data_IF_274383085944
#
_entry.id   IF_274383085944
#
_cell.length_a   1.000
_cell.length_b   1.000
_cell.length_c   1.000
_cell.angle_alpha   90.00
_cell.angle_beta   90.00
_cell.angle_gamma   90.00
#
_symmetry.space_group_name_H-M   'P 1'
#
loop_
_entity.id
_entity.type
_entity.pdbx_description
1 polymer ?
#
# COMPACT_ATOMS: atom_id res chain seq x y z
N UNK A 1 30.69 -9.84 9.28
CA UNK A 1 30.89 -8.31 8.43
C UNK A 1 29.42 -8.23 7.52
N UNK A 2 28.16 -8.79 7.91
CA UNK A 2 26.85 -8.67 6.74
C UNK A 2 26.39 -7.91 6.92
N UNK A 3 26.25 -6.71 8.18
CA UNK A 3 25.47 -6.23 8.63
C UNK A 3 25.62 -4.70 7.69
N UNK A 4 26.35 -4.43 6.90
CA UNK A 4 26.49 -2.90 6.10
C UNK A 4 25.53 -3.29 4.61
N UNK A 5 25.28 -4.71 4.21
CA UNK A 5 24.62 -4.58 3.07
C UNK A 5 23.17 -4.76 3.34
N UNK A 6 22.60 -5.23 4.28
CA UNK A 6 21.31 -5.48 4.45
C UNK A 6 20.68 -4.11 5.34
N UNK A 7 21.47 -3.28 5.74
CA UNK A 7 21.07 -1.98 6.26
C UNK A 7 20.63 -1.31 4.95
N UNK A 8 22.06 -1.23 3.74
CA UNK A 8 21.53 -0.89 2.49
C UNK A 8 20.43 -0.94 1.54
N UNK A 9 20.40 -2.49 1.72
CA UNK A 9 19.64 -2.65 0.62
C UNK A 9 17.74 -2.60 1.20
N UNK A 10 17.55 -2.95 2.75
CA UNK A 10 16.52 -2.20 3.45
C UNK A 10 15.79 -0.42 3.20
N UNK A 11 17.25 0.17 3.25
CA UNK A 11 17.29 1.92 2.80
C UNK A 11 16.67 2.40 1.65
N UNK A 12 16.87 1.54 0.25
CA UNK A 12 16.63 1.38 -0.59
C UNK A 12 15.17 0.96 -1.07
N UNK A 13 15.01 -0.08 -0.58
CA UNK A 13 13.35 -0.70 -0.81
C UNK A 13 12.58 0.46 -0.05
N UNK A 14 12.81 0.84 1.38
CA UNK A 14 11.88 1.49 1.88
C UNK A 14 11.99 3.26 1.44
N UNK A 15 12.71 3.52 0.55
CA UNK A 15 12.59 4.61 -0.62
C UNK A 15 11.83 4.41 -1.37
N UNK A 16 11.90 3.14 -1.89
CA UNK A 16 11.43 3.12 -3.09
C UNK A 16 9.80 2.87 -2.81
N UNK A 17 9.48 2.07 -2.27
CA UNK A 17 8.17 2.07 -1.15
C UNK A 17 7.37 3.03 -1.14
N UNK A 18 8.03 4.08 -0.55
CA UNK A 18 7.43 5.47 -0.36
C UNK A 18 7.42 5.82 -1.37
N UNK A 19 8.30 6.25 -2.26
CA UNK A 19 7.86 6.60 -3.26
C UNK A 19 6.32 6.41 -4.32
N UNK A 20 6.53 4.97 -4.28
CA UNK A 20 4.94 4.21 -4.75
C UNK A 20 4.08 4.42 -3.91
N UNK A 21 3.46 4.17 -2.72
CA UNK A 21 2.79 4.01 -2.21
C UNK A 21 2.14 5.82 -2.06
N UNK A 22 3.10 6.96 -2.05
CA UNK A 22 3.12 8.33 -2.25
C UNK A 22 2.30 8.54 -3.93
N UNK A 23 2.97 7.90 -4.91
CA UNK A 23 1.81 7.92 -5.87
C UNK A 23 0.18 7.43 -5.96
N UNK A 24 0.65 6.08 -5.07
CA UNK A 24 -0.72 5.40 -5.17
C UNK A 24 -1.61 6.44 -4.62
N UNK A 25 -1.32 6.95 -3.38
CA UNK A 25 -2.35 7.97 -2.57
C UNK A 25 -2.41 9.24 -3.63
N UNK A 26 -1.58 9.64 -4.27
CA UNK A 26 -1.84 10.44 -5.02
C UNK A 26 -2.82 10.31 -6.61
N UNK A 27 -2.63 9.17 -7.12
CA UNK A 27 -3.92 8.72 -8.00
C UNK A 27 -5.32 8.39 -7.29
N UNK A 28 -4.87 7.69 -6.28
CA UNK A 28 -6.41 7.60 -5.47
C UNK A 28 -7.10 8.69 -4.85
N UNK A 29 -6.43 9.60 -4.67
CA UNK A 29 -7.11 10.69 -3.97
C UNK A 29 -7.39 11.62 -4.80
N UNK A 30 -6.94 11.77 -6.60
CA UNK A 30 -7.51 12.36 -7.71
C UNK A 30 -9.24 11.71 -7.73
N UNK A 31 -8.52 10.37 -7.97
CA UNK A 31 -9.52 9.37 -8.20
C UNK A 31 -11.31 9.34 -7.43
N UNK A 32 -11.04 9.85 -5.97
CA UNK A 32 -12.28 10.07 -4.91
C UNK A 32 -12.53 11.72 -5.51
N UNK A 33 -11.41 12.75 -5.80
CA UNK A 33 -11.62 13.59 -5.87
C UNK A 33 -12.96 13.79 -7.38
N UNK A 34 -12.44 13.25 -8.38
CA UNK A 34 -13.18 13.23 -9.52
C UNK A 34 -14.60 11.81 -9.16
N UNK A 35 -14.88 11.20 -8.44
CA UNK A 35 -15.14 10.43 -8.29
C UNK A 35 -16.55 11.09 -7.87
N UNK A 36 -16.54 11.69 -6.95
CA UNK A 36 -17.18 12.58 -6.11
C UNK A 36 -18.43 14.03 -7.15
N UNK A 37 -17.39 14.97 -7.51
CA UNK A 37 -17.69 15.45 -8.51
C UNK A 37 -18.53 14.90 -9.75
N UNK A 38 -17.96 13.54 -10.28
CA UNK A 38 -19.26 13.24 -11.30
C UNK A 38 -20.29 12.36 -10.87
N UNK A 39 -20.24 11.70 -9.61
CA UNK A 39 -21.36 11.36 -8.68
C UNK A 39 -22.37 12.67 -8.61
N UNK A 40 -21.72 13.77 -8.24
CA UNK A 40 -22.80 15.00 -8.56
C UNK A 40 -23.25 15.07 -9.68
N UNK A 41 -22.50 15.16 -10.65
CA UNK A 41 -22.95 15.68 -11.95
C UNK A 41 -24.60 14.75 -12.73
N UNK A 42 -24.35 12.94 -12.23
CA UNK A 42 -24.90 11.97 -12.60
C UNK A 42 -26.23 11.66 -11.85
N UNK A 43 -25.98 12.20 -10.36
CA UNK A 43 -27.00 12.13 -9.46
C UNK A 43 -28.64 12.97 -9.19
N UNK A 44 -27.80 14.30 -10.77
CA UNK A 44 -28.77 14.97 -11.53
C UNK A 44 -30.20 14.55 -12.27
N UNK A 45 -29.74 13.36 -12.52
CA UNK A 45 -30.48 12.49 -14.08
C UNK A 45 -30.80 11.01 -13.81
N UNK A 46 -30.57 10.29 -12.58
CA UNK A 46 -30.57 9.38 -12.96
C UNK A 46 -31.57 8.68 -11.57
N UNK A 47 -32.66 7.92 -12.02
CA UNK A 47 -33.89 7.19 -11.33
C UNK A 47 -33.73 6.52 -10.43
N UNK A 48 -34.08 6.24 -8.91
CA UNK A 48 -33.67 5.07 -7.84
C UNK A 48 -33.54 3.55 -8.98
N UNK A 49 -32.45 2.86 -8.62
CA UNK A 49 -31.78 2.39 -6.87
C UNK A 49 -30.70 2.48 -6.74
N UNK A 50 -29.73 3.68 -7.80
CA UNK A 50 -28.64 3.73 -6.97
C UNK A 50 -28.27 4.53 -6.06
N UNK A 51 -28.78 5.29 -5.37
CA UNK A 51 -28.95 6.28 -4.50
C UNK A 51 -28.56 5.50 -3.24
N UNK A 52 -28.40 4.13 -2.95
CA UNK A 52 -28.36 3.48 -1.37
C UNK A 52 -27.11 3.24 -1.26
N UNK A 53 -26.04 3.28 -2.45
CA UNK A 53 -24.75 3.25 -1.92
C UNK A 53 -24.14 4.52 -2.46
N UNK A 54 -23.80 4.48 -0.80
CA UNK A 54 -22.64 6.11 -1.30
C UNK A 54 -21.40 5.81 -1.83
N UNK A 55 -21.35 4.52 -2.63
CA UNK A 55 -19.31 4.33 -3.04
C UNK A 55 -19.90 4.58 -4.66
N UNK A 56 -20.57 5.02 -5.02
CA UNK A 56 -20.76 5.08 -6.79
C UNK A 56 -20.01 5.74 -7.04
N UNK A 57 -19.01 5.19 -8.10
CA UNK A 57 -18.06 5.85 -8.95
C UNK A 57 -18.14 5.33 -10.46
N UNK A 58 -18.98 6.42 -11.20
CA UNK A 58 -19.51 6.45 -12.39
C UNK A 58 -18.17 6.50 -13.50
N UNK A 59 -16.68 5.82 -12.81
CA UNK A 59 -15.74 5.98 -13.25
C UNK A 59 -14.87 4.49 -13.95
N UNK A 60 -15.90 3.55 -13.85
CA UNK A 60 -15.23 2.22 -13.34
C UNK A 60 -16.42 1.37 -13.33
N UNK A 61 -15.90 0.17 -13.14
CA UNK A 61 -16.80 -1.21 -12.64
C UNK A 61 -17.57 -1.07 -10.82
N UNK A 62 -18.33 -2.23 -10.79
CA UNK A 62 -19.16 -1.61 -9.54
C UNK A 62 -17.63 -2.18 -8.40
N UNK A 63 -16.53 -2.61 -8.65
CA UNK A 63 -15.03 -2.63 -7.52
C UNK A 63 -14.58 -1.60 -7.43
N UNK A 64 -14.79 -0.67 -8.25
CA UNK A 64 -14.19 0.81 -8.42
C UNK A 64 -14.02 1.49 -6.73
N UNK A 65 -15.40 1.60 -6.47
CA UNK A 65 -15.57 2.25 -5.18
C UNK A 65 -14.66 1.39 -3.71
N UNK A 66 -14.68 0.22 -3.93
CA UNK A 66 -14.17 -0.73 -2.91
C UNK A 66 -12.66 -0.61 -3.06
N UNK A 67 -12.11 -0.58 -4.04
CA UNK A 67 -10.45 -0.30 -4.85
C UNK A 67 -9.89 0.97 -4.30
N UNK A 68 -11.05 2.03 -4.80
CA UNK A 68 -10.14 3.35 -4.78
C UNK A 68 -9.58 3.69 -3.00
N UNK A 69 -10.99 3.39 -2.01
CA UNK A 69 -11.06 3.42 -0.61
C UNK A 69 -9.92 2.19 -0.11
N UNK A 70 -9.47 1.59 -0.24
CA UNK A 70 -8.70 0.55 0.03
C UNK A 70 -7.20 1.13 -0.14
N UNK A 71 -7.31 1.54 -1.96
CA UNK A 71 -5.93 2.10 -2.18
C UNK A 71 -5.47 3.38 -1.54
N UNK A 72 -6.61 4.01 -1.10
CA UNK A 72 -6.00 5.50 -0.52
C UNK A 72 -5.58 5.26 0.79
N UNK A 73 -6.44 3.95 1.68
CA UNK A 73 -5.61 3.84 3.27
C UNK A 73 -4.61 3.09 3.20
N UNK A 74 -4.37 2.18 1.88
CA UNK A 74 -2.82 2.23 2.30
C UNK A 74 -2.18 2.82 1.43
N UNK A 75 -1.91 3.80 1.09
CA UNK A 75 -1.19 5.05 0.37
C UNK A 75 -0.32 5.90 1.35
N UNK A 76 -1.60 6.29 2.76
CA UNK A 76 -1.54 6.78 3.54
C UNK A 76 -0.44 5.96 5.01
N UNK A 77 -0.77 4.43 4.98
CA UNK A 77 -0.68 3.68 5.64
C UNK A 77 0.74 3.18 5.56
N UNK A 78 1.12 2.96 4.41
CA UNK A 78 2.71 2.52 3.71
C UNK A 78 3.70 3.95 3.54
N UNK A 79 3.32 5.18 3.14
CA UNK A 79 4.01 6.29 3.56
C UNK A 79 3.93 6.41 4.69
N UNK A 80 2.93 6.48 5.83
CA UNK A 80 3.67 6.55 6.96
C UNK A 80 4.48 5.33 7.63
N UNK A 81 4.37 4.26 7.23
CA UNK A 81 5.27 3.00 7.81
C UNK A 81 6.37 2.92 6.92
N UNK A 82 6.71 3.87 5.74
CA UNK A 82 7.72 3.79 5.08
C UNK A 82 8.68 4.91 5.83
N UNK A 83 8.09 5.94 5.90
CA UNK A 83 8.93 6.87 6.73
C UNK A 83 9.68 7.05 7.92
N UNK A 84 8.28 6.36 8.71
CA UNK A 84 9.15 5.58 10.47
C UNK A 84 10.00 4.49 10.10
N UNK A 85 10.17 3.71 8.95
CA UNK A 85 11.16 2.50 8.41
C UNK A 85 11.93 3.43 8.63
N UNK A 86 12.53 4.28 7.80
CA UNK A 86 13.40 4.61 7.35
C UNK A 86 14.03 5.45 8.44
N UNK A 87 13.25 6.34 9.67
CA UNK A 87 13.61 6.62 10.66
C UNK A 87 14.11 6.16 11.92
N UNK A 88 13.83 4.42 11.65
CA UNK A 88 14.28 3.27 12.58
C UNK A 88 15.29 2.94 11.93
N UNK A 89 15.25 2.65 11.00
CA UNK A 89 16.98 2.66 10.20
C UNK A 89 17.92 3.18 10.48
N UNK A 90 17.73 4.75 10.68
CA UNK A 90 18.87 5.91 10.77
C UNK A 90 19.39 5.28 12.36
N UNK A 91 18.03 4.87 12.83
CA UNK A 91 18.68 5.19 14.73
C UNK A 91 19.22 3.45 14.86
N UNK A 92 18.94 2.53 14.30
CA UNK A 92 19.24 0.73 14.16
C UNK A 92 19.62 0.32 15.50
N UNK A 93 18.35 0.75 16.55
CA UNK A 93 18.18 -0.32 17.39
C UNK A 93 17.73 -1.47 17.59
N UNK A 94 17.31 -2.21 18.66
CA UNK A 94 16.91 -3.46 18.55
C UNK A 94 15.39 -3.25 18.90
N UNK A 95 15.18 -2.36 19.89
CA UNK A 95 13.48 -2.07 20.15
C UNK A 95 12.35 -1.66 18.49
N UNK A 96 13.28 -0.80 17.76
CA UNK A 96 12.73 -0.40 16.91
C UNK A 96 12.58 -1.35 15.57
N UNK A 97 13.65 -2.18 15.35
CA UNK A 97 13.38 -2.76 14.18
C UNK A 97 12.02 -3.92 14.17
N UNK A 98 12.00 -4.38 15.43
CA UNK A 98 10.79 -5.15 16.00
C UNK A 98 9.73 -4.49 15.77
N UNK A 99 9.60 -2.90 16.25
CA UNK A 99 8.43 -2.22 15.72
C UNK A 99 8.34 -2.10 13.93
N UNK A 100 9.47 -1.77 13.33
CA UNK A 100 9.49 -1.45 11.89
C UNK A 100 8.76 -3.09 11.03
N UNK A 101 9.68 -4.38 11.62
CA UNK A 101 9.20 -5.21 11.32
C UNK A 101 7.59 -5.98 11.32
N UNK A 102 6.65 -5.09 12.49
CA UNK A 102 5.18 -5.25 12.75
C UNK A 102 4.68 -4.34 11.92
N UNK A 103 5.30 -2.74 11.64
CA UNK A 103 3.73 -2.12 11.07
C UNK A 103 4.28 -2.57 9.47
N UNK A 104 5.31 -2.74 9.05
CA UNK A 104 5.62 -3.74 7.55
C UNK A 104 4.78 -4.69 7.42
N UNK A 105 4.96 -5.74 7.82
CA UNK A 105 4.17 -6.52 7.54
C UNK A 105 2.38 -6.19 7.83
N UNK A 106 1.91 -5.41 8.89
CA UNK A 106 0.59 -4.68 8.78
C UNK A 106 0.26 -4.35 7.07
N UNK A 107 1.23 -3.45 6.96
CA UNK A 107 1.32 -2.62 5.90
C UNK A 107 1.20 -3.53 4.38
N UNK A 108 1.81 -4.63 4.42
CA UNK A 108 1.52 -5.65 3.49
C UNK A 108 0.49 -6.47 3.61
N UNK A 109 -0.13 -6.95 4.75
CA UNK A 109 -1.55 -7.20 4.28
C UNK A 109 -2.41 -6.41 4.24
N UNK A 110 -2.62 -4.61 4.54
CA UNK A 110 -3.35 -3.95 4.00
C UNK A 110 -3.52 -3.83 2.41
N UNK A 111 -2.05 -3.96 1.61
CA UNK A 111 -1.76 -4.14 0.42
C UNK A 111 -2.35 -5.25 -0.75
N UNK A 112 -2.15 -6.21 0.12
CA UNK A 112 -2.51 -7.24 -0.53
C UNK A 112 -3.91 -7.04 -0.46
N UNK A 113 -4.41 -6.74 0.48
CA UNK A 113 -5.91 -6.24 0.52
C UNK A 113 -6.71 -5.80 -0.49
N UNK A 114 -6.05 -4.78 -1.00
CA UNK A 114 -6.46 -3.46 -2.19
C UNK A 114 -5.41 -4.06 -3.34
N UNK A 115 -4.65 -4.96 -3.50
CA UNK A 115 -4.38 -5.37 -4.63
C UNK A 115 -5.68 -6.65 -5.04
N UNK A 116 -6.28 -7.23 -4.41
CA UNK A 116 -7.31 -8.16 -4.45
C UNK A 116 -8.11 -7.24 -4.76
N UNK A 117 -8.61 -6.54 -5.08
CA UNK A 117 -9.87 -5.33 -5.14
C UNK A 117 -8.73 -5.24 -6.88
N UNK A 118 -7.84 -4.73 -6.71
CA UNK A 118 -7.05 -4.51 -8.11
C UNK A 118 -7.49 -5.45 -9.04
N UNK A 119 -7.03 -6.97 -8.75
CA UNK A 119 -6.92 -7.61 -9.31
C UNK A 119 -8.45 -8.61 -10.02
N UNK A 120 -9.85 -7.41 -8.93
CA UNK A 120 -10.96 -7.79 -9.40
C UNK A 120 -11.82 -6.82 -10.27
N UNK A 121 -11.26 -5.82 -9.98
CA UNK A 121 -11.28 -4.83 -11.09
C UNK A 121 -11.27 -4.90 -12.49
N UNK A 122 -9.55 -5.66 -12.49
CA UNK A 122 -9.01 -6.16 -13.87
C UNK A 122 -9.95 -6.84 -14.44
N UNK A 123 -10.26 -8.26 -13.36
CA UNK A 123 -11.52 -9.18 -14.06
C UNK A 123 -13.29 -9.02 -14.80
N UNK A 124 -13.14 -7.70 -13.96
CA UNK A 124 -14.42 -7.22 -14.48
C UNK A 124 -14.48 -5.81 -15.79
N UNK A 125 -13.05 -5.48 -16.04
CA UNK A 125 -12.84 -4.52 -16.88
C UNK A 125 -13.70 -3.14 -17.24
N UNK A 126 -13.43 -3.00 -18.37
CA UNK A 126 -13.83 -1.66 -18.18
C UNK A 126 -13.72 -0.53 -17.60
N UNK A 127 -12.22 0.16 -17.18
CA UNK A 127 -11.70 1.05 -16.30
C UNK A 127 -10.85 1.57 -17.50
N UNK A 128 -11.16 3.12 -16.60
CA UNK A 128 -10.47 4.72 -17.15
C UNK A 128 -8.92 4.15 -17.20
N UNK A 129 -8.19 5.03 -18.30
CA UNK A 129 -6.64 5.09 -18.31
C UNK A 129 -5.52 5.14 -17.01
N UNK A 130 -6.68 5.87 -16.19
CA UNK A 130 -5.81 6.24 -15.06
C UNK A 130 -5.74 4.80 -13.66
N UNK A 131 -7.12 4.57 -13.33
CA UNK A 131 -7.40 3.43 -12.87
C UNK A 131 -6.89 2.15 -12.95
N UNK A 132 -6.31 2.02 -14.75
CA UNK A 132 -5.08 0.87 -14.81
C UNK A 132 -3.81 1.14 -14.54
N UNK A 133 -3.62 2.30 -14.46
CA UNK A 133 -2.20 2.41 -13.70
C UNK A 133 -2.19 2.58 -12.04
N UNK A 134 -3.13 2.64 -11.07
CA UNK A 134 -3.50 2.27 -10.01
C UNK A 134 -3.71 1.00 -9.99
N UNK A 135 -4.06 0.57 -10.94
CA UNK A 135 -4.58 -0.93 -10.45
C UNK A 135 -2.77 -1.73 -10.59
N UNK A 136 -2.44 -1.19 -11.31
CA UNK A 136 -1.07 -2.13 -11.67
C UNK A 136 0.19 -1.50 -11.11
N UNK A 137 0.02 -0.06 -10.71
CA UNK A 137 0.92 0.03 -9.13
C UNK A 137 0.65 -0.67 -8.02
N UNK A 138 -0.53 -0.71 -7.64
CA UNK A 138 -0.89 -1.65 -6.61
C UNK A 138 0.05 -2.98 -6.64
N UNK A 139 -0.42 -3.29 -7.52
CA UNK A 139 -0.03 -4.76 -7.92
C UNK A 139 1.64 -4.70 -7.26
N UNK A 140 2.11 -3.82 -8.05
CA UNK A 140 4.12 -4.08 -8.02
C UNK A 140 3.65 -3.69 -6.44
N UNK A 141 3.43 -2.31 -6.10
CA UNK A 141 3.75 -2.37 -4.57
C UNK A 141 3.38 -3.55 -3.70
N UNK A 142 2.43 -4.43 -3.82
CA UNK A 142 2.27 -5.36 -2.99
C UNK A 142 3.71 -6.75 -3.27
N UNK A 143 4.07 -6.61 -4.02
CA UNK A 143 5.57 -7.23 -4.51
C UNK A 143 6.82 -6.46 -3.92
N UNK A 144 6.88 -5.21 -3.99
CA UNK A 144 7.99 -4.48 -3.36
C UNK A 144 8.11 -4.57 -1.93
N UNK A 145 6.26 -4.00 -1.45
CA UNK A 145 5.95 -4.51 0.05
C UNK A 145 6.93 -5.55 0.73
N UNK A 146 6.24 -6.81 -0.13
CA UNK A 146 6.71 -8.07 0.35
C UNK A 146 8.09 -8.47 0.57
N UNK A 147 8.99 -7.87 -0.39
CA UNK A 147 10.37 -7.33 -0.25
C UNK A 147 11.16 -6.92 0.91
N UNK A 148 10.95 -5.56 1.06
CA UNK A 148 10.61 -4.92 2.46
C UNK A 148 10.44 -5.80 3.51
N UNK A 149 9.45 -6.21 3.87
CA UNK A 149 8.67 -6.92 4.75
C UNK A 149 10.04 -7.37 5.23
N UNK A 150 10.35 -8.84 4.13
CA UNK A 150 11.36 -10.21 3.90
C UNK A 150 12.74 -9.69 4.72
N UNK A 151 12.90 -8.18 3.76
CA UNK A 151 14.50 -8.02 4.15
C UNK A 151 14.81 -7.00 5.95
N UNK A 152 13.37 -6.58 6.30
CA UNK A 152 13.35 -6.36 7.69
C UNK A 152 13.35 -7.07 8.33
N UNK A 153 12.73 -8.76 8.68
CA UNK A 153 12.68 -9.65 9.24
C UNK A 153 13.85 -10.39 9.05
N UNK A 154 14.82 -10.41 8.27
CA UNK A 154 16.52 -10.78 7.91
C UNK A 154 17.25 -10.63 8.79
N UNK A 155 17.14 -8.34 9.00
CA UNK A 155 17.70 -7.87 9.85
C UNK A 155 17.59 -7.62 11.13
N UNK A 156 16.88 -8.43 11.37
CA UNK A 156 16.06 -8.54 13.23
C UNK A 156 16.98 -9.92 13.59
N UNK A 157 17.01 -11.11 12.42
CA UNK A 157 17.90 -12.43 12.54
C UNK A 157 19.16 -11.85 13.01
N UNK A 158 20.15 -10.85 12.22
CA UNK A 158 21.45 -10.24 12.00
C UNK A 158 21.93 -9.59 13.56
N UNK A 159 20.78 -8.98 14.15
CA UNK A 159 20.47 -8.21 15.65
C UNK A 159 20.87 -9.09 16.96
N UNK A 160 19.93 -10.12 16.49
CA UNK A 160 19.40 -10.96 17.48
C UNK A 160 20.20 -12.46 17.11
N UNK A 161 21.15 -13.13 16.93
CA UNK A 161 21.62 -14.34 16.82
C UNK A 161 21.30 -15.03 17.92
N UNK A 162 20.15 -16.09 17.53
CA UNK A 162 19.36 -17.41 18.39
C UNK A 162 20.54 -17.71 19.27
N UNK A 163 19.93 -17.32 20.29
CA UNK A 163 20.70 -17.57 21.98
C UNK A 163 20.77 -19.05 22.08
N UNK A 164 22.08 -19.97 21.72
CA UNK A 164 22.42 -20.96 21.64
C UNK A 164 22.92 -21.08 22.99
N UNK A 165 22.45 -21.59 23.69
CA UNK A 165 22.95 -22.30 25.25
C UNK A 165 23.11 -21.23 25.89
N UNK A 166 23.19 -21.24 26.84
CA UNK A 166 23.47 -20.48 28.54
C UNK A 166 23.18 -22.31 28.76
N UNK A 167 23.97 -23.13 29.67
CA UNK A 167 24.00 -24.48 30.44
C UNK A 167 23.51 -23.66 31.41
#
# INVERSE_FOLDING_TARGET
MASGGSKSVAFILLTLNLVLYFIVLVIASWAVNHGIQRSGETASVLSLPVHIFPIYFPMGNMTTGFFIIFSLIVGVVGCTTSLTGLHNIFQWNAPNIHAAAMSSLTTWALTLLAMGFACKEIELGWTDSNLRTLETITIIVSATQLLCTGVIHVGISEIIPPRIGRV
#
